data_IF_823012417815
#
_entry.id   IF_823012417815
#
_cell.length_a   1.000
_cell.length_b   1.000
_cell.length_c   1.000
_cell.angle_alpha   90.00
_cell.angle_beta   90.00
_cell.angle_gamma   90.00
#
_symmetry.space_group_name_H-M   'P 1'
#
loop_
_entity.id
_entity.type
_entity.pdbx_description
1 polymer ?
#
# COMPACT_ATOMS: atom_id res chain seq x y z
N UNK A 1 -13.68 -18.56 6.93
CA UNK A 1 -13.43 -17.26 6.54
C UNK A 1 -14.20 -16.96 5.28
N UNK A 2 -14.41 -17.73 4.45
CA UNK A 2 -15.27 -17.73 3.27
C UNK A 2 -14.56 -16.94 1.98
N UNK A 3 -12.67 -16.76 1.95
CA UNK A 3 -12.02 -16.10 1.69
C UNK A 3 -11.68 -16.56 -0.18
N UNK A 4 -12.09 -16.23 -1.22
CA UNK A 4 -11.98 -16.93 -2.49
C UNK A 4 -10.74 -16.67 -3.26
N UNK A 5 -10.00 -15.47 -2.68
CA UNK A 5 -9.08 -14.82 -3.53
C UNK A 5 -7.68 -14.79 -2.60
N UNK A 6 -6.63 -14.74 -3.08
CA UNK A 6 -5.34 -14.16 -2.51
C UNK A 6 -5.12 -13.21 -3.74
N UNK A 7 -4.85 -11.85 -3.15
CA UNK A 7 -4.36 -10.61 -3.66
C UNK A 7 -3.24 -9.75 -3.14
N UNK A 8 -2.82 -8.91 -3.70
CA UNK A 8 -1.50 -8.09 -3.26
C UNK A 8 -1.93 -6.81 -4.64
N UNK A 9 -1.61 -5.81 -3.57
CA UNK A 9 -1.92 -4.26 -3.98
C UNK A 9 -0.54 -3.74 -3.78
N UNK A 10 -0.09 -3.11 -4.88
CA UNK A 10 1.07 -2.65 -4.88
C UNK A 10 1.66 -1.36 -5.40
N UNK A 11 2.29 -0.64 -5.11
CA UNK A 11 3.23 0.59 -5.70
C UNK A 11 4.65 -0.03 -5.97
N UNK A 12 5.19 0.70 -7.36
CA UNK A 12 6.40 0.47 -8.10
C UNK A 12 6.63 1.48 -9.14
N UNK A 13 7.80 1.79 -8.93
CA UNK A 13 8.29 2.58 -9.87
C UNK A 13 8.55 1.70 -11.52
N UNK A 14 8.19 2.88 -12.49
CA UNK A 14 7.78 2.35 -13.78
C UNK A 14 9.44 1.60 -14.29
N UNK A 15 10.09 2.57 -13.91
CA UNK A 15 11.88 1.95 -14.07
C UNK A 15 12.27 1.31 -12.58
N UNK A 16 13.37 0.24 -12.93
CA UNK A 16 13.99 -0.38 -11.93
C UNK A 16 14.76 0.47 -11.38
N UNK A 17 14.26 1.43 -10.42
CA UNK A 17 14.81 2.27 -10.00
C UNK A 17 14.26 2.32 -8.10
N UNK A 18 15.26 3.01 -7.04
CA UNK A 18 14.96 2.96 -5.67
C UNK A 18 14.05 3.69 -5.13
N UNK A 19 12.77 3.36 -5.16
CA UNK A 19 11.66 4.57 -4.60
C UNK A 19 11.82 5.08 -2.89
N UNK A 20 13.07 4.38 -2.30
CA UNK A 20 13.51 4.73 -1.02
C UNK A 20 13.99 5.43 -0.97
N UNK A 21 14.58 6.08 -2.01
CA UNK A 21 15.50 7.21 -1.80
C UNK A 21 14.40 8.74 -1.77
N UNK A 22 13.30 8.52 -2.23
CA UNK A 22 12.27 9.53 -2.14
C UNK A 22 11.11 9.54 -1.63
N UNK A 23 10.35 8.19 -1.08
CA UNK A 23 9.56 7.82 -0.73
C UNK A 23 10.29 7.14 1.27
N UNK A 24 9.23 7.91 1.72
CA UNK A 24 9.22 7.65 3.59
C UNK A 24 8.52 6.32 3.89
N UNK A 25 7.63 6.68 3.30
CA UNK A 25 6.26 5.42 3.55
C UNK A 25 5.00 5.61 2.50
N UNK A 26 4.60 4.30 2.37
CA UNK A 26 3.30 4.30 1.60
C UNK A 26 2.12 3.65 2.53
N UNK A 27 1.26 4.09 2.80
CA UNK A 27 -0.61 3.78 3.37
C UNK A 27 -1.39 3.27 2.63
N UNK A 28 -1.52 2.16 2.75
CA UNK A 28 -2.57 1.26 1.76
C UNK A 28 -3.92 1.60 2.91
N UNK A 29 -4.96 2.29 2.58
CA UNK A 29 -6.02 2.00 3.69
C UNK A 29 -7.16 1.06 2.87
N UNK A 30 -7.23 0.20 3.33
CA UNK A 30 -8.01 -1.20 2.91
C UNK A 30 -9.65 -0.93 3.75
N UNK A 31 -10.63 -1.41 2.82
CA UNK A 31 -11.88 -1.51 3.92
C UNK A 31 -12.10 -2.42 5.09
N UNK A 32 -12.97 -1.22 5.95
CA UNK A 32 -12.77 -1.41 7.51
C UNK A 32 -12.88 -2.68 7.87
N UNK A 33 -13.41 -3.58 6.91
CA UNK A 33 -13.67 -5.27 7.56
C UNK A 33 -12.26 -6.18 7.84
N UNK A 34 -11.23 -5.13 7.30
CA UNK A 34 -9.99 -6.25 7.71
C UNK A 34 -9.63 -5.66 8.94
N UNK A 35 -8.97 -6.42 9.65
CA UNK A 35 -7.74 -5.96 10.74
C UNK A 35 -6.79 -5.36 10.22
N UNK A 36 -6.61 -3.97 11.12
CA UNK A 36 -5.67 -3.38 10.81
C UNK A 36 -5.56 -2.54 9.56
N UNK A 37 -6.81 -2.05 9.04
CA UNK A 37 -7.34 -1.47 7.69
C UNK A 37 -6.51 0.02 6.93
N UNK A 38 -5.39 0.40 8.18
CA UNK A 38 -4.45 1.34 7.82
C UNK A 38 -3.11 0.72 7.69
N UNK A 39 -2.99 0.06 6.69
CA UNK A 39 -1.94 -1.17 6.52
C UNK A 39 -0.26 0.43 5.95
N UNK A 40 0.50 0.52 6.91
CA UNK A 40 1.95 1.58 6.53
C UNK A 40 3.11 0.79 6.04
N UNK A 41 3.69 0.96 4.46
CA UNK A 41 4.70 -0.15 4.44
C UNK A 41 5.87 1.05 4.59
N UNK A 42 7.24 0.93 5.15
CA UNK A 42 8.14 1.75 5.04
C UNK A 42 9.25 1.17 3.99
N UNK A 43 9.19 0.39 3.52
CA UNK A 43 10.54 -0.05 2.52
C UNK A 43 9.87 -0.92 1.38
N UNK A 44 10.43 -0.53 0.35
CA UNK A 44 9.95 -1.44 -0.80
C UNK A 44 10.25 -3.47 -0.40
N UNK A 45 9.69 -3.81 -1.28
CA UNK A 45 8.71 -3.79 -2.24
C UNK A 45 7.51 -3.01 -1.09
N UNK A 46 7.08 -2.20 -2.05
CA UNK A 46 5.81 -1.33 -1.10
C UNK A 46 4.46 -2.37 -1.75
N UNK A 47 4.15 -3.52 -1.15
CA UNK A 47 3.23 -4.07 -1.49
C UNK A 47 2.19 -4.74 -0.23
N UNK A 48 1.42 -4.92 -0.57
CA UNK A 48 0.39 -5.63 0.87
C UNK A 48 -0.31 -6.73 0.22
N UNK A 49 0.02 -8.10 0.35
CA UNK A 49 -1.02 -9.52 0.35
C UNK A 49 -1.99 -9.55 1.22
N UNK A 50 -3.33 -10.24 1.06
CA UNK A 50 -3.97 -9.90 1.64
C UNK A 50 -4.94 -11.52 1.14
N UNK A 51 -6.09 -12.08 2.15
CA UNK A 51 -6.66 -12.46 1.40
C UNK A 51 -8.63 -11.92 1.25
N UNK A 52 -9.54 -11.97 0.59
CA UNK A 52 -10.73 -11.83 0.22
C UNK A 52 -11.55 -12.37 -0.64
N UNK A 53 -12.54 -11.87 -0.96
CA UNK A 53 -14.22 -12.64 -1.46
C UNK A 53 -14.70 -11.26 -2.47
N UNK A 54 -14.43 -10.22 -2.15
CA UNK A 54 -14.96 -9.19 -2.62
C UNK A 54 -13.79 -8.08 -3.10
N UNK A 55 -14.43 -6.80 -4.09
CA UNK A 55 -14.05 -5.91 -4.48
C UNK A 55 -14.11 -4.57 -3.99
N UNK A 56 -13.34 -3.88 -3.67
CA UNK A 56 -13.32 -2.66 -2.24
C UNK A 56 -12.18 -1.41 -3.30
N UNK A 57 -12.52 -0.33 -2.71
CA UNK A 57 -11.90 1.07 -3.36
C UNK A 57 -10.47 0.76 -2.12
N UNK A 58 -9.17 0.82 -2.46
CA UNK A 58 -8.23 0.84 -1.31
C UNK A 58 -7.18 2.13 -1.82
N UNK A 59 -7.24 3.40 -0.70
CA UNK A 59 -7.09 4.45 -1.05
C UNK A 59 -5.21 4.37 -0.63
N UNK A 60 -4.33 4.82 -1.42
CA UNK A 60 -3.07 4.66 -1.29
C UNK A 60 -2.73 6.28 -1.19
N UNK A 61 -1.64 6.20 -0.22
CA UNK A 61 -1.04 7.45 0.10
C UNK A 61 0.51 7.74 -0.16
N UNK A 62 1.25 7.73 -0.62
CA UNK A 62 2.45 8.37 -0.48
C UNK A 62 3.19 9.09 0.25
N UNK A 63 4.22 9.29 1.02
CA UNK A 63 4.36 10.24 2.03
C UNK A 63 5.73 9.80 1.40
N UNK A 64 6.57 11.49 1.15
CA UNK A 64 7.91 11.82 0.54
C UNK A 64 8.57 11.72 1.89
N UNK A 65 9.72 11.87 1.71
CA UNK A 65 10.87 12.36 2.83
C UNK A 65 10.93 13.90 3.44
N UNK A 66 10.99 14.20 2.57
CA UNK A 66 10.83 16.25 2.71
C UNK A 66 9.07 16.68 2.83
N UNK A 67 8.94 16.84 4.40
CA UNK A 67 7.80 16.97 4.91
C UNK A 67 6.89 18.14 4.11
N UNK A 68 7.73 19.22 3.68
CA UNK A 68 7.06 20.34 2.78
C UNK A 68 6.14 19.77 1.23
N UNK A 69 6.79 18.47 0.51
CA UNK A 69 6.20 17.94 -0.73
C UNK A 69 4.64 17.55 0.20
N UNK A 70 3.63 17.74 -0.77
CA UNK A 70 2.26 16.71 -0.53
C UNK A 70 2.45 15.32 -0.61
N UNK A 71 1.30 14.81 0.44
CA UNK A 71 1.67 13.40 0.02
C UNK A 71 0.06 13.10 -0.90
#
# INVERSE_FOLDING_TARGET
DGHTHQWTVYVKPYANEDMSAYIKKVHFKLHESYANPNRIVTKPPYELTETGWGEFEIVIKLYFHDPNERP
#
